data_IF_116813236377
#
_entry.id   IF_116813236377
#
_cell.length_a   1.000
_cell.length_b   1.000
_cell.length_c   1.000
_cell.angle_alpha   90.00
_cell.angle_beta   90.00
_cell.angle_gamma   90.00
#
_symmetry.space_group_name_H-M   'P 1'
#
loop_
_entity.id
_entity.type
_entity.pdbx_description
1 polymer ?
#
# COMPACT_ATOMS: atom_id res chain seq x y z
N UNK A 1 15.18 -20.76 1.35
CA UNK A 1 14.04 -20.23 1.47
C UNK A 1 13.59 -19.05 1.34
N UNK A 2 12.34 -18.93 0.44
CA UNK A 2 12.36 -16.99 0.73
C UNK A 2 11.62 -16.94 2.00
N UNK A 3 11.97 -15.40 2.59
CA UNK A 3 11.10 -15.47 3.52
C UNK A 3 9.95 -14.93 4.03
N UNK A 4 9.63 -14.24 2.81
CA UNK A 4 8.59 -13.74 2.41
C UNK A 4 7.32 -14.50 1.41
N UNK A 5 6.30 -15.29 1.85
CA UNK A 5 5.95 -15.98 0.94
C UNK A 5 5.09 -15.51 0.01
N UNK A 6 5.36 -14.70 -0.76
CA UNK A 6 4.54 -13.52 -1.94
C UNK A 6 4.45 -14.46 -3.04
N UNK A 7 2.92 -14.32 -3.41
CA UNK A 7 2.56 -14.72 -4.59
C UNK A 7 2.21 -13.91 -6.14
N UNK A 8 2.18 -12.67 -5.88
CA UNK A 8 2.15 -11.58 -7.17
C UNK A 8 2.13 -10.18 -6.57
N UNK A 9 2.92 -9.38 -7.18
CA UNK A 9 2.81 -8.09 -7.03
C UNK A 9 1.15 -7.32 -6.67
N UNK A 10 0.71 -7.18 -6.04
CA UNK A 10 -0.98 -6.53 -5.93
C UNK A 10 -0.66 -5.04 -6.47
N UNK A 11 0.02 -3.86 -5.94
CA UNK A 11 -0.05 -2.90 -6.89
C UNK A 11 1.28 -1.82 -6.15
N UNK A 12 1.58 -0.92 -7.46
CA UNK A 12 2.73 -0.10 -6.34
C UNK A 12 1.74 1.46 -5.93
N UNK A 13 2.18 1.38 -4.64
CA UNK A 13 1.60 2.55 -4.54
C UNK A 13 2.13 4.17 -4.86
N UNK A 14 1.38 5.01 -5.40
CA UNK A 14 2.29 6.52 -5.90
C UNK A 14 1.22 7.32 -4.95
N UNK A 15 2.23 8.30 -4.56
CA UNK A 15 1.67 9.81 -3.95
C UNK A 15 2.07 10.81 -4.53
N UNK A 16 0.29 11.08 -4.53
CA UNK A 16 -0.05 12.55 -4.99
C UNK A 16 -0.11 13.99 -4.48
N UNK A 17 -0.29 14.90 -4.42
CA UNK A 17 -1.50 16.02 -3.89
C UNK A 17 -2.31 16.24 -3.74
N UNK A 18 -2.94 15.60 -5.13
CA UNK A 18 -4.35 15.61 -5.55
C UNK A 18 -4.81 14.47 -6.07
N UNK A 19 -5.93 13.88 -6.48
CA UNK A 19 -6.34 13.00 -7.53
C UNK A 19 -5.99 12.76 -8.65
N UNK A 20 -5.32 13.41 -9.41
CA UNK A 20 -4.16 13.65 -10.79
C UNK A 20 -3.38 13.89 -10.50
N UNK A 21 -2.00 12.74 -11.58
CA UNK A 21 -0.75 13.30 -11.68
C UNK A 21 -0.68 12.89 -12.75
N UNK A 22 0.76 13.16 -13.14
CA UNK A 22 1.32 13.17 -14.63
C UNK A 22 0.69 11.55 -15.04
N UNK A 23 1.06 11.00 -14.34
CA UNK A 23 0.99 9.03 -14.59
C UNK A 23 -0.38 9.23 -14.99
N UNK A 24 -1.21 9.35 -13.90
CA UNK A 24 -2.40 8.78 -13.88
C UNK A 24 -3.47 9.47 -15.73
N UNK A 25 -2.97 10.75 -15.33
CA UNK A 25 -3.30 11.57 -16.89
C UNK A 25 -2.76 10.81 -18.33
N UNK A 26 -1.83 10.62 -17.71
CA UNK A 26 -0.79 9.61 -18.78
C UNK A 26 -1.35 8.24 -19.65
N UNK A 27 -2.20 7.51 -18.08
CA UNK A 27 -2.58 5.85 -18.86
C UNK A 27 -3.47 6.20 -18.49
N UNK A 28 -4.60 6.91 -18.26
CA UNK A 28 -6.26 6.96 -18.13
C UNK A 28 -7.25 8.11 -18.82
N UNK A 29 -8.18 7.85 -19.35
CA UNK A 29 -8.90 9.46 -19.25
C UNK A 29 -9.98 9.68 -18.32
N UNK A 30 -10.27 8.39 -17.72
CA UNK A 30 -11.40 8.37 -17.11
C UNK A 30 -11.03 9.40 -15.27
N UNK A 31 -11.56 10.07 -14.87
CA UNK A 31 -11.36 10.73 -13.46
C UNK A 31 -11.33 9.17 -12.67
N UNK A 32 -10.16 9.38 -11.66
CA UNK A 32 -9.97 8.39 -10.60
C UNK A 32 -11.14 9.03 -9.70
N UNK A 33 -11.50 7.79 -9.00
CA UNK A 33 -12.89 7.98 -7.71
C UNK A 33 -11.76 7.15 -6.58
N UNK A 34 -11.87 8.39 -5.68
CA UNK A 34 -10.72 7.99 -4.25
C UNK A 34 -11.84 7.12 -3.32
N UNK A 35 -11.56 6.46 -2.94
CA UNK A 35 -11.81 5.67 -1.58
C UNK A 35 -10.87 6.35 -0.01
N UNK A 36 -11.88 6.97 0.73
CA UNK A 36 -11.36 7.33 2.10
C UNK A 36 -10.97 6.17 2.45
N UNK A 37 -9.86 6.27 3.43
CA UNK A 37 -8.68 5.23 4.37
C UNK A 37 -9.57 5.52 5.56
N UNK A 38 -9.48 4.81 7.13
CA UNK A 38 -9.39 5.12 8.06
C UNK A 38 -8.80 5.70 8.55
N UNK A 39 -7.46 6.03 7.90
CA UNK A 39 -6.19 6.92 8.15
C UNK A 39 -5.91 7.94 7.46
N UNK A 40 -7.30 8.35 6.82
CA UNK A 40 -7.89 9.78 5.80
C UNK A 40 -6.85 10.00 4.36
N UNK A 41 -6.07 8.80 4.08
CA UNK A 41 -5.71 8.45 2.97
C UNK A 41 -6.77 8.53 2.19
N UNK A 42 -6.85 9.09 0.89
CA UNK A 42 -7.75 8.66 -0.38
C UNK A 42 -6.72 8.26 -1.25
N UNK A 43 -7.50 6.35 -2.10
CA UNK A 43 -6.34 5.98 -2.28
C UNK A 43 -7.73 4.96 -3.98
N UNK A 44 -7.10 5.20 -5.14
CA UNK A 44 -8.03 4.75 -6.06
C UNK A 44 -6.91 4.07 -7.82
N UNK A 45 -7.00 3.18 -7.83
CA UNK A 45 -6.48 2.28 -8.21
C UNK A 45 -6.54 2.02 -9.97
N UNK A 46 -5.96 2.25 -10.42
CA UNK A 46 -5.83 2.38 -12.01
C UNK A 46 -4.87 1.72 -13.10
N UNK A 47 -4.67 1.87 -14.31
CA UNK A 47 -3.67 1.03 -15.23
C UNK A 47 -4.17 -0.10 -15.22
N UNK A 48 -3.46 -1.05 -16.22
CA UNK A 48 -3.83 -2.65 -16.58
C UNK A 48 -4.06 -3.53 -15.60
N UNK A 49 -5.34 -4.11 -15.13
CA UNK A 49 -5.47 -4.43 -13.65
C UNK A 49 -5.34 -4.02 -12.58
N UNK A 50 -5.62 -2.78 -12.26
CA UNK A 50 -5.57 -1.75 -11.15
C UNK A 50 -4.18 -1.98 -10.47
N UNK A 51 -3.06 -2.52 -11.15
CA UNK A 51 -1.66 -2.30 -10.46
C UNK A 51 -0.88 -0.96 -10.05
N UNK A 52 -1.44 0.10 -10.31
CA UNK A 52 -1.13 0.99 -9.69
C UNK A 52 -2.22 2.01 -8.73
N UNK A 53 -1.77 2.04 -7.54
CA UNK A 53 -2.30 2.50 -7.12
C UNK A 53 -2.31 4.20 -6.38
N UNK A 54 -2.87 5.12 -6.70
CA UNK A 54 -2.96 6.57 -6.33
C UNK A 54 -3.60 7.12 -5.57
N UNK A 55 -2.51 7.46 -4.30
CA UNK A 55 -2.63 7.95 -2.87
C UNK A 55 -2.66 9.50 -3.15
N UNK A 56 -3.46 10.38 -2.23
CA UNK A 56 -3.67 11.35 -1.92
C UNK A 56 -3.88 12.06 -0.70
N UNK A 57 -4.15 13.05 0.14
CA UNK A 57 -4.24 13.28 1.24
C UNK A 57 -6.06 13.72 1.36
N UNK A 58 -6.33 12.46 1.72
CA UNK A 58 -7.66 12.70 2.80
C UNK A 58 -8.40 14.90 3.36
N UNK A 59 -9.79 15.12 3.61
CA UNK A 59 -9.61 16.32 3.62
C UNK A 59 -9.63 16.55 5.08
N UNK A 60 -9.62 15.56 5.75
CA UNK A 60 -9.38 15.75 7.67
C UNK A 60 -7.47 15.63 7.75
N UNK A 61 -6.72 15.39 6.64
CA UNK A 61 -5.46 14.97 6.30
C UNK A 61 -4.62 13.62 6.20
N UNK A 62 -3.52 13.49 6.36
CA UNK A 62 -3.20 11.73 6.03
C UNK A 62 -1.53 11.87 6.59
N UNK A 63 -1.14 10.34 7.15
CA UNK A 63 0.08 9.71 6.90
C UNK A 63 1.00 10.66 5.48
N UNK A 64 -0.01 10.19 4.66
CA UNK A 64 0.26 10.70 3.36
C UNK A 64 0.84 12.27 3.30
N UNK A 65 0.71 13.33 3.86
CA UNK A 65 0.75 14.39 3.75
C UNK A 65 2.19 15.03 4.52
N UNK A 66 3.07 14.21 5.50
CA UNK A 66 4.16 13.68 5.92
C UNK A 66 4.94 13.26 5.18
N UNK A 67 4.89 12.06 3.95
CA UNK A 67 5.23 11.79 2.82
C UNK A 67 5.58 13.00 2.20
N UNK A 68 4.70 13.47 1.40
CA UNK A 68 4.95 14.53 0.30
C UNK A 68 5.85 15.80 1.13
N UNK A 69 5.87 16.30 2.15
CA UNK A 69 6.64 17.57 2.89
C UNK A 69 8.09 16.52 2.36
N UNK A 70 7.93 15.24 3.36
CA UNK A 70 9.60 15.14 2.90
C UNK A 70 10.27 14.69 1.55
N UNK A 71 9.52 14.21 0.83
CA UNK A 71 10.19 13.85 -0.54
C UNK A 71 9.13 13.90 -1.69
N UNK A 72 8.44 14.69 -1.51
CA UNK A 72 7.39 14.95 -2.87
C UNK A 72 6.31 14.16 -3.44
N UNK A 73 5.76 13.81 -4.51
CA UNK A 73 5.35 12.79 -4.96
C UNK A 73 6.08 11.90 -5.52
N UNK A 74 5.81 10.65 -5.38
CA UNK A 74 6.56 9.59 -6.09
C UNK A 74 6.20 8.29 -5.62
N UNK A 75 6.93 7.24 -5.74
CA UNK A 75 6.71 5.85 -5.27
C UNK A 75 6.75 5.91 -3.74
N UNK A 76 5.35 5.64 -3.07
CA UNK A 76 5.27 5.29 -1.28
C UNK A 76 5.14 3.94 -1.09
N UNK A 77 5.17 2.96 -1.85
CA UNK A 77 5.14 1.28 -1.46
C UNK A 77 4.94 0.76 -2.33
N UNK A 78 5.31 -0.71 -2.39
CA UNK A 78 5.50 -1.69 -2.94
C UNK A 78 4.13 -2.49 -2.30
N UNK A 79 3.39 -3.04 -2.89
CA UNK A 79 2.18 -4.08 -2.00
C UNK A 79 2.39 -5.32 -2.48
N UNK A 80 2.56 -6.38 -1.90
CA UNK A 80 2.51 -8.45 -2.44
C UNK A 80 1.39 -8.72 -1.99
N UNK A 81 0.68 -9.91 -2.51
CA UNK A 81 0.10 -10.79 -1.70
C UNK A 81 0.93 -11.59 -1.26
N UNK A 82 0.30 -12.40 -0.42
CA UNK A 82 0.32 -13.32 0.18
C UNK A 82 -0.66 -14.51 0.42
N UNK A 83 -0.35 -15.75 0.23
CA UNK A 83 -1.73 -16.42 1.00
C UNK A 83 -1.92 -17.24 1.84
N UNK A 84 -0.86 -16.46 2.93
CA UNK A 84 -0.22 -17.08 4.27
C UNK A 84 -1.40 -16.28 5.13
N UNK A 85 -2.47 -16.18 6.30
CA UNK A 85 -2.74 -15.43 6.82
C UNK A 85 -2.00 -14.53 7.84
N UNK A 86 -1.78 -13.14 7.64
CA UNK A 86 -1.29 -12.22 8.40
C UNK A 86 -1.07 -12.81 9.43
N UNK A 87 -1.68 -13.19 9.89
CA UNK A 87 -1.47 -12.74 11.57
C UNK A 87 -0.53 -13.66 12.33
N UNK A 88 -0.67 -15.04 10.99
CA UNK A 88 0.15 -16.00 11.37
C UNK A 88 1.49 -15.61 10.88
N UNK A 89 1.84 -15.00 9.82
CA UNK A 89 3.14 -14.60 9.62
C UNK A 89 3.30 -12.98 9.98
N UNK A 90 2.60 -12.33 10.98
CA UNK A 90 3.13 -11.20 11.10
C UNK A 90 4.37 -12.07 12.15
N UNK A 91 3.80 -12.75 13.42
CA UNK A 91 4.21 -13.65 14.34
C UNK A 91 5.73 -14.28 13.97
N UNK A 92 5.66 -14.96 12.78
CA UNK A 92 6.76 -15.56 11.97
C UNK A 92 7.81 -14.55 12.29
N UNK A 93 7.43 -13.39 11.18
CA UNK A 93 8.43 -12.26 10.61
C UNK A 93 9.01 -11.80 12.48
N UNK A 94 8.20 -11.46 13.08
CA UNK A 94 8.38 -10.52 14.40
C UNK A 94 10.04 -11.71 14.85
N UNK A 95 9.35 -13.09 15.02
CA UNK A 95 10.44 -14.01 15.53
C UNK A 95 11.63 -14.26 15.13
N UNK A 96 12.08 -13.48 14.37
CA UNK A 96 13.31 -13.07 13.37
C UNK A 96 13.42 -11.67 13.07
N UNK A 97 12.73 -10.70 13.66
CA UNK A 97 13.38 -9.67 14.36
C UNK A 97 12.98 -8.17 12.86
N UNK A 98 12.09 -9.05 12.52
CA UNK A 98 11.00 -8.14 11.08
C UNK A 98 9.90 -7.69 11.68
N UNK A 99 9.28 -6.38 12.08
CA UNK A 99 8.46 -5.98 12.63
C UNK A 99 7.33 -5.19 11.79
N UNK A 100 6.07 -5.13 11.96
CA UNK A 100 5.40 -4.01 11.26
C UNK A 100 5.54 -2.50 11.80
N UNK A 101 4.97 -1.83 10.95
CA UNK A 101 4.38 -0.34 10.83
C UNK A 101 2.92 -0.52 10.53
N UNK A 102 2.60 -0.84 11.90
CA UNK A 102 1.11 -0.67 12.56
C UNK A 102 0.30 -2.08 12.88
N UNK A 103 -0.91 -2.06 13.15
CA UNK A 103 -1.57 -2.94 12.89
C UNK A 103 -2.31 -3.47 11.45
N UNK A 104 -2.57 -5.07 11.37
CA UNK A 104 -3.51 -5.68 10.83
C UNK A 104 -4.80 -4.90 10.36
N UNK A 105 -5.17 -4.10 9.38
CA UNK A 105 -6.21 -3.65 8.97
C UNK A 105 -6.99 -3.58 7.41
N UNK A 106 -7.93 -3.34 7.18
CA UNK A 106 -8.37 -3.90 6.01
C UNK A 106 -7.97 -2.71 4.98
N UNK A 107 -7.43 -3.13 3.40
CA UNK A 107 -7.79 -2.83 2.82
C UNK A 107 -8.32 -2.18 2.10
N UNK A 108 -8.21 -1.43 0.98
CA UNK A 108 -9.62 -0.82 0.03
C UNK A 108 -10.87 -1.59 -0.33
N UNK A 109 -10.29 -3.17 -0.47
CA UNK A 109 -10.96 -3.87 -1.22
C UNK A 109 -11.38 -5.10 0.33
N UNK A 110 -10.98 -4.22 1.04
CA UNK A 110 -11.71 -5.65 2.84
C UNK A 110 -10.44 -6.82 2.74
N UNK A 111 -9.45 -6.74 2.45
CA UNK A 111 -8.67 -7.92 2.47
C UNK A 111 -7.56 -7.26 3.46
N UNK A 112 -7.72 -8.37 4.63
CA UNK A 112 -6.77 -7.74 5.44
C UNK A 112 -4.80 -7.41 4.98
N UNK A 113 -4.18 -6.37 5.27
CA UNK A 113 -3.12 -5.72 4.94
C UNK A 113 -2.35 -5.00 6.12
N UNK A 114 -0.93 -5.45 6.14
CA UNK A 114 -0.13 -4.88 6.90
C UNK A 114 0.85 -4.22 5.91
N UNK A 115 1.82 -3.22 6.87
CA UNK A 115 2.74 -2.50 6.15
C UNK A 115 4.15 -2.96 7.24
N UNK A 116 5.18 -3.40 6.51
CA UNK A 116 6.57 -3.98 7.25
C UNK A 116 6.91 -2.30 7.66
N UNK A 117 8.11 -2.29 8.74
CA UNK A 117 8.88 -1.49 8.88
C UNK A 117 9.77 -0.93 7.79
N UNK A 118 10.10 -0.05 7.40
CA UNK A 118 11.20 0.23 6.35
C UNK A 118 12.69 -0.13 6.89
N UNK A 119 12.73 -0.12 7.95
CA UNK A 119 14.00 -0.20 8.77
C UNK A 119 14.03 -2.04 8.74
N UNK A 120 13.17 -2.27 8.69
CA UNK A 120 13.92 -3.77 8.63
C UNK A 120 13.34 -4.47 7.38
N UNK A 121 13.17 -3.64 5.99
CA UNK A 121 13.02 -4.47 4.58
C UNK A 121 14.07 -3.35 3.67
N UNK A 122 15.05 -3.40 4.34
CA UNK A 122 16.30 -1.82 3.50
C UNK A 122 16.12 -0.71 2.76
N UNK A 123 14.50 0.02 3.37
CA UNK A 123 14.38 1.16 3.26
C UNK A 123 13.14 1.23 2.52
N UNK A 124 12.79 0.47 1.85
CA UNK A 124 11.60 -0.13 1.24
C UNK A 124 10.30 -0.38 1.76
N UNK A 125 9.46 0.91 1.64
CA UNK A 125 8.19 0.29 2.53
C UNK A 125 7.04 -0.58 1.81
N UNK A 126 7.13 -1.85 2.46
CA UNK A 126 6.25 -2.97 1.51
C UNK A 126 4.90 -3.24 2.47
N UNK A 127 4.13 -3.59 1.93
CA UNK A 127 2.75 -3.63 2.06
C UNK A 127 2.44 -5.02 2.30
N UNK A 128 1.92 -6.12 2.74
CA UNK A 128 1.93 -7.74 2.73
C UNK A 128 0.05 -7.35 2.47
N UNK A 129 -0.50 -7.99 1.37
CA UNK A 129 -2.07 -8.18 1.65
C UNK A 129 -2.41 -9.52 1.49
N UNK A 130 -3.18 -10.40 2.16
CA UNK A 130 -3.68 -11.63 1.90
C UNK A 130 -4.29 -11.74 0.93
N UNK A 131 -4.34 -13.04 0.30
CA UNK A 131 -4.97 -13.36 -1.16
C UNK A 131 -6.80 -13.54 -0.26
N UNK A 132 -7.47 -13.29 -1.95
CA UNK A 132 -8.96 -13.54 -1.90
C UNK A 132 -9.33 -14.87 -1.00
N UNK A 133 -10.38 -15.53 -0.40
CA UNK A 133 -10.64 -16.70 0.37
C UNK A 133 -10.53 -17.51 -1.38
N UNK A 134 -9.88 -18.22 -1.46
CA UNK A 134 -10.68 -19.52 -1.89
C UNK A 134 -12.06 -19.57 -2.92
#
# INVERSE_FOLDING_TARGET
>A
MALLPIVTLEHVGIASASSRSWLSDAVTEEPLEGTVMPSGVTVAHFGPGGVLELLWPGPAGSPIDRFLERRGPGVHHLSFRVDTPLATLVETLAAIGVRTAGAIEPSADGRPSVFLHPSCTGGVLIELVEGAPG
#
